data_IF_948363716912
#
_entry.id   IF_948363716912
#
_cell.length_a   1.000
_cell.length_b   1.000
_cell.length_c   1.000
_cell.angle_alpha   90.00
_cell.angle_beta   90.00
_cell.angle_gamma   90.00
#
_symmetry.space_group_name_H-M   'P 1'
#
loop_
_entity.id
_entity.type
_entity.pdbx_description
1 polymer ?
#
# COMPACT_ATOMS: atom_id res chain seq x y z
N UNK A 1 -4.58 -4.25 -14.95
CA UNK A 1 -5.03 -3.10 -14.17
C UNK A 1 -5.62 -2.64 -12.97
N UNK A 2 -4.95 -1.70 -11.90
CA UNK A 2 -6.24 -1.92 -11.04
C UNK A 2 -7.84 -2.34 -11.18
N UNK A 3 -8.16 -2.68 -10.36
CA UNK A 3 -10.08 -2.93 -10.48
C UNK A 3 -10.53 -2.38 -9.20
N UNK A 4 -10.25 -1.47 -8.40
CA UNK A 4 -10.48 -0.68 -7.43
C UNK A 4 -10.07 1.19 -7.95
N UNK A 5 -10.60 1.93 -8.08
CA UNK A 5 -10.23 3.25 -8.03
C UNK A 5 -9.32 3.82 -6.75
N UNK A 6 -8.64 4.69 -6.43
CA UNK A 6 -7.71 4.94 -5.25
C UNK A 6 -8.83 5.37 -4.42
N UNK A 7 -10.15 6.03 -4.36
CA UNK A 7 -11.02 6.84 -3.40
C UNK A 7 -11.81 5.28 -3.12
N UNK A 8 -11.98 4.17 -3.89
CA UNK A 8 -12.76 3.01 -3.03
C UNK A 8 -11.41 2.90 -2.13
N UNK A 9 -10.14 2.69 -2.26
CA UNK A 9 -8.93 1.74 -1.71
C UNK A 9 -9.24 2.88 -0.07
N UNK A 10 -9.18 4.11 -0.42
CA UNK A 10 -9.43 5.03 0.87
C UNK A 10 -10.48 4.33 1.82
N UNK A 11 -11.34 4.61 1.03
CA UNK A 11 -12.87 3.89 2.01
C UNK A 11 -12.51 2.75 2.72
N UNK A 12 -12.34 1.76 1.62
CA UNK A 12 -11.65 0.52 2.65
C UNK A 12 -10.89 0.72 3.81
N UNK A 13 -9.70 1.16 3.38
CA UNK A 13 -8.53 1.39 4.67
C UNK A 13 -9.55 1.97 5.68
N UNK A 14 -10.00 3.01 5.38
CA UNK A 14 -10.99 3.94 6.61
C UNK A 14 -11.86 2.79 7.19
N UNK A 15 -12.91 2.34 6.21
CA UNK A 15 -13.50 1.46 7.45
C UNK A 15 -12.82 0.28 8.13
N UNK A 16 -12.23 -0.01 7.50
CA UNK A 16 -11.34 -1.51 8.21
C UNK A 16 -10.45 -1.30 9.03
N UNK A 17 -9.73 0.29 9.14
CA UNK A 17 -8.84 0.33 9.80
C UNK A 17 -7.87 -0.23 10.14
N UNK A 18 -8.07 -1.36 9.29
CA UNK A 18 -6.27 -2.26 9.28
C UNK A 18 -6.10 -2.91 7.90
N UNK A 19 -4.34 -2.55 7.56
CA UNK A 19 -3.98 -3.28 6.28
C UNK A 19 -3.21 -4.22 6.24
N UNK A 20 -3.46 -5.50 7.26
CA UNK A 20 -2.35 -6.45 7.02
C UNK A 20 -1.20 -6.74 5.86
N UNK A 21 -0.15 -7.04 6.58
CA UNK A 21 1.23 -6.90 5.10
C UNK A 21 1.75 -7.80 5.63
N UNK A 22 2.58 -8.88 4.64
CA UNK A 22 3.15 -10.48 4.37
C UNK A 22 4.27 -10.10 2.98
N UNK A 23 4.69 -11.26 3.46
CA UNK A 23 5.89 -11.60 2.42
C UNK A 23 5.64 -13.10 2.80
N UNK A 24 6.09 -13.76 1.43
CA UNK A 24 6.52 -15.13 1.70
C UNK A 24 7.05 -15.87 -0.10
N UNK A 25 7.71 -16.39 -0.30
CA UNK A 25 8.24 -16.95 -1.52
C UNK A 25 6.69 -18.06 -2.59
N UNK A 26 6.73 -18.80 -1.46
CA UNK A 26 5.70 -20.08 -1.51
C UNK A 26 4.46 -19.60 -1.72
N UNK A 27 3.88 -19.03 -2.91
CA UNK A 27 2.70 -18.99 -3.55
C UNK A 27 0.88 -19.70 -3.12
N UNK A 28 1.73 -20.82 -2.39
CA UNK A 28 0.49 -22.03 -2.23
C UNK A 28 0.53 -21.39 -0.19
N UNK A 29 1.45 -20.93 0.09
CA UNK A 29 1.01 -20.40 1.43
C UNK A 29 0.66 -18.79 1.19
N UNK A 30 1.07 -18.19 0.29
CA UNK A 30 0.82 -17.06 0.22
C UNK A 30 -1.22 -17.19 0.37
N UNK A 31 -1.33 -17.90 -0.77
CA UNK A 31 -3.25 -17.59 -0.90
C UNK A 31 -3.56 -18.70 0.22
N UNK A 32 -2.71 -19.18 0.80
CA UNK A 32 -3.66 -19.57 2.24
C UNK A 32 -3.56 -18.43 3.58
N UNK A 33 -2.73 -17.65 3.55
CA UNK A 33 -2.46 -16.52 4.12
C UNK A 33 -3.64 -15.32 4.03
N UNK A 34 -3.58 -15.24 2.44
CA UNK A 34 -4.14 -13.73 1.99
C UNK A 34 -6.03 -14.58 2.57
N UNK A 35 -6.50 -15.85 2.06
CA UNK A 35 -8.01 -16.55 2.30
C UNK A 35 -8.13 -16.58 3.46
N UNK A 36 -6.98 -16.84 5.27
CA UNK A 36 -7.51 -16.35 5.80
C UNK A 36 -8.28 -14.60 6.58
N UNK A 37 -6.76 -13.97 6.27
CA UNK A 37 -7.13 -12.69 6.32
C UNK A 37 -8.61 -12.64 5.74
N UNK A 38 -8.90 -12.85 5.01
CA UNK A 38 -9.92 -12.62 4.00
C UNK A 38 -11.16 -13.17 5.18
N UNK A 39 -11.35 -14.58 5.38
CA UNK A 39 -12.00 -15.25 6.16
C UNK A 39 -12.17 -14.16 7.39
N UNK A 40 -11.43 -13.67 8.16
CA UNK A 40 -10.76 -13.13 8.98
C UNK A 40 -11.70 -12.09 9.18
N UNK A 41 -12.34 -11.14 7.83
CA UNK A 41 -12.69 -9.94 7.48
C UNK A 41 -12.06 -9.00 6.91
N UNK A 42 -10.85 -9.37 7.03
CA UNK A 42 -9.73 -8.39 6.55
C UNK A 42 -10.35 -7.93 4.26
N UNK A 43 -10.26 -7.06 4.31
CA UNK A 43 -10.52 -6.30 2.58
C UNK A 43 -9.60 -5.74 1.81
N UNK A 44 -8.05 -5.68 2.70
CA UNK A 44 -7.10 -5.34 2.40
C UNK A 44 -5.90 -5.83 2.63
N UNK A 45 -4.93 -6.13 1.70
CA UNK A 45 -3.94 -6.29 2.00
C UNK A 45 -2.72 -6.07 1.04
N UNK A 46 -1.62 -5.99 2.05
CA UNK A 46 -0.48 -5.48 1.65
C UNK A 46 0.39 -6.82 1.11
N UNK A 47 1.10 -7.36 0.08
CA UNK A 47 2.28 -7.90 -0.44
C UNK A 47 3.53 -7.16 -0.34
N UNK A 48 4.41 -6.92 0.13
CA UNK A 48 5.76 -6.85 0.57
C UNK A 48 6.56 -7.29 -0.46
N UNK A 49 7.04 -6.99 -1.50
CA UNK A 49 7.68 -6.68 -2.38
C UNK A 49 9.35 -6.80 -1.91
N UNK A 50 9.49 -8.17 -1.98
CA UNK A 50 10.86 -8.64 -1.16
C UNK A 50 11.38 -9.78 -1.82
N UNK A 51 12.48 -10.20 -2.38
CA UNK A 51 13.04 -11.27 -2.75
C UNK A 51 13.16 -11.67 -4.33
N UNK A 52 13.54 -12.18 -4.55
CA UNK A 52 13.61 -12.22 -5.81
C UNK A 52 12.40 -13.26 -6.85
N UNK A 53 12.39 -12.84 -8.06
CA UNK A 53 10.74 -12.57 -8.54
C UNK A 53 9.54 -12.81 -7.92
N UNK A 54 9.34 -11.52 -7.07
CA UNK A 54 8.35 -11.12 -5.97
C UNK A 54 7.25 -10.84 -7.11
N UNK A 55 7.57 -10.28 -7.95
CA UNK A 55 6.49 -9.27 -8.82
C UNK A 55 5.68 -10.91 -9.40
N UNK A 56 6.31 -12.14 -9.76
CA UNK A 56 5.67 -13.14 -10.24
C UNK A 56 4.73 -14.03 -9.06
N UNK A 57 5.16 -14.15 -7.70
CA UNK A 57 4.46 -14.04 -6.83
C UNK A 57 3.02 -13.32 -6.64
N UNK A 58 3.57 -12.18 -5.90
CA UNK A 58 2.32 -11.02 -6.65
C UNK A 58 0.98 -11.58 -7.49
N UNK A 59 1.91 -12.00 -8.56
CA UNK A 59 1.16 -11.91 -9.93
C UNK A 59 0.13 -12.76 -9.52
N UNK A 60 0.42 -14.11 -9.55
CA UNK A 60 0.21 -15.54 -8.71
C UNK A 60 -1.34 -15.11 -7.58
N UNK A 61 -0.77 -14.05 -6.84
CA UNK A 61 -1.63 -14.32 -5.76
C UNK A 61 -2.83 -13.43 -6.08
N UNK A 62 -2.59 -12.34 -6.61
CA UNK A 62 -3.29 -11.29 -7.23
C UNK A 62 -4.65 -11.79 -8.07
N UNK A 63 -4.27 -12.41 -9.01
CA UNK A 63 -5.25 -13.61 -9.86
C UNK A 63 -6.05 -14.71 -9.02
N UNK A 64 -5.01 -15.27 -7.99
CA UNK A 64 -6.25 -15.80 -7.44
C UNK A 64 -6.75 -15.13 -6.28
N UNK A 65 -6.77 -13.98 -5.84
CA UNK A 65 -7.83 -12.85 -4.70
C UNK A 65 -8.88 -12.37 -5.57
N UNK A 66 -8.46 -12.31 -7.13
CA UNK A 66 -9.69 -11.98 -8.12
C UNK A 66 -10.84 -12.92 -8.16
N UNK A 67 -10.35 -13.74 -8.42
CA UNK A 67 -10.91 -15.14 -8.68
C UNK A 67 -11.70 -15.84 -7.62
N UNK A 68 -11.07 -16.14 -6.46
CA UNK A 68 -11.42 -16.90 -5.47
C UNK A 68 -12.25 -15.56 -3.99
N UNK A 69 -11.55 -14.85 -4.44
CA UNK A 69 -11.70 -13.41 -3.28
C UNK A 69 -12.21 -12.21 -3.38
N UNK A 70 -13.59 -12.20 -3.69
CA UNK A 70 -14.12 -11.17 -4.01
C UNK A 70 -14.52 -9.74 -3.16
N UNK A 71 -14.04 -9.10 -3.90
CA UNK A 71 -14.05 -7.52 -2.89
C UNK A 71 -12.70 -7.40 -2.48
N UNK A 72 -11.53 -8.30 -2.22
CA UNK A 72 -9.97 -8.30 -2.04
C UNK A 72 -9.42 -7.32 -2.49
N UNK A 73 -8.97 -6.29 -1.78
CA UNK A 73 -7.88 -5.38 -2.22
C UNK A 73 -6.34 -5.61 -2.23
N UNK A 74 -5.46 -5.80 -3.70
CA UNK A 74 -4.23 -6.76 -3.48
C UNK A 74 -3.49 -5.10 -3.73
N UNK A 75 -2.66 -4.91 -2.78
CA UNK A 75 -1.68 -3.75 -2.77
C UNK A 75 -0.26 -4.37 -2.96
N UNK A 76 0.93 -3.83 -3.00
CA UNK A 76 2.02 -3.85 -2.83
C UNK A 76 2.31 -2.91 -1.85
N UNK A 77 3.59 -3.22 -1.03
CA UNK A 77 4.48 -2.68 -0.43
C UNK A 77 6.01 -2.73 -0.91
N UNK A 78 7.01 -1.72 -0.18
CA UNK A 78 8.67 -1.78 -0.12
C UNK A 78 8.77 -1.67 -1.34
N UNK A 79 8.53 -0.99 -1.91
CA UNK A 79 8.40 -0.43 -3.34
C UNK A 79 9.25 0.75 -3.54
N UNK A 80 10.36 0.52 -3.93
CA UNK A 80 11.59 1.82 -4.01
C UNK A 80 11.99 2.39 -4.98
N UNK A 81 11.19 2.50 -6.24
CA UNK A 81 11.08 3.10 -7.09
C UNK A 81 9.92 2.98 -8.43
N UNK A 82 10.04 3.82 -9.53
CA UNK A 82 8.78 4.16 -10.58
C UNK A 82 9.06 2.79 -11.42
N UNK A 83 10.09 2.28 -11.97
CA UNK A 83 9.98 1.23 -12.43
C UNK A 83 9.46 -0.31 -11.57
N UNK A 84 9.84 -0.29 -10.51
CA UNK A 84 8.43 -1.12 -9.33
C UNK A 84 7.37 -1.11 -9.55
N UNK A 85 7.06 -0.20 -8.97
CA UNK A 85 5.68 0.61 -8.95
C UNK A 85 4.98 0.41 -10.10
N UNK A 86 5.59 0.85 -11.36
CA UNK A 86 4.79 0.34 -13.14
C UNK A 86 4.83 -1.18 -13.00
N UNK A 87 5.30 -1.79 -13.06
CA UNK A 87 5.12 -3.19 -12.56
C UNK A 87 4.00 -3.78 -11.94
N UNK A 88 4.36 -3.42 -10.93
CA UNK A 88 3.25 -4.09 -9.74
C UNK A 88 1.95 -3.79 -10.22
N UNK A 89 1.57 -2.32 -10.63
CA UNK A 89 0.40 -1.58 -10.83
C UNK A 89 0.16 -2.29 -12.44
N UNK A 90 0.68 -2.67 -12.60
CA UNK A 90 0.50 -3.67 -14.34
C UNK A 90 0.36 -5.10 -14.14
N UNK A 91 0.50 -5.80 -13.01
CA UNK A 91 0.05 -6.83 -12.69
C UNK A 91 -1.10 -6.43 -11.34
N UNK A 92 -1.88 -5.43 -11.53
CA UNK A 92 -2.96 -5.20 -11.07
C UNK A 92 -3.15 -4.55 -9.31
N UNK A 93 -1.83 -4.62 -8.80
CA UNK A 93 -2.10 -3.68 -7.39
C UNK A 93 -2.88 -2.57 -7.40
N UNK A 94 -3.84 -2.42 -6.37
CA UNK A 94 -4.58 -1.06 -6.43
C UNK A 94 -3.64 -0.26 -5.48
N UNK A 95 -2.83 -0.63 -4.98
CA UNK A 95 -2.25 0.52 -3.95
C UNK A 95 -0.74 -0.15 -4.32
N UNK A 96 -0.14 1.42 -3.68
CA UNK A 96 1.64 1.28 -3.75
C UNK A 96 1.82 1.91 -2.54
N UNK A 97 2.51 0.83 -1.58
CA UNK A 97 3.11 1.41 -0.15
C UNK A 97 4.24 1.56 -0.64
N UNK A 98 5.75 2.76 0.20
CA UNK A 98 6.69 2.44 -0.32
C UNK A 98 7.48 2.94 1.33
N UNK A 99 8.61 2.38 1.31
CA UNK A 99 9.64 2.85 2.64
C UNK A 99 10.07 4.48 3.21
N UNK A 100 10.00 5.37 1.90
CA UNK A 100 10.28 6.58 1.71
C UNK A 100 9.29 7.71 1.02
N UNK A 101 9.46 9.11 1.06
CA UNK A 101 8.42 9.56 0.23
C UNK A 101 9.78 9.53 -1.15
N UNK A 102 9.25 9.36 -2.02
CA UNK A 102 9.51 9.81 -3.68
C UNK A 102 8.58 10.21 -4.77
N UNK A 103 9.39 11.42 -4.77
CA UNK A 103 8.54 11.72 -6.38
C UNK A 103 7.89 10.87 -7.41
N UNK A 104 8.85 10.16 -7.67
CA UNK A 104 9.45 9.55 -9.25
C UNK A 104 8.43 8.22 -8.75
N UNK A 105 7.78 7.90 -8.11
CA UNK A 105 6.78 7.18 -7.26
C UNK A 105 5.16 7.36 -7.72
N UNK A 106 5.64 8.25 -6.73
CA UNK A 106 3.75 9.37 -7.24
C UNK A 106 3.63 9.84 -8.34
N UNK A 107 4.43 10.30 -8.79
CA UNK A 107 3.96 10.44 -10.68
C UNK A 107 3.21 9.43 -11.45
N UNK A 108 4.24 8.32 -11.20
CA UNK A 108 3.74 7.18 -12.18
C UNK A 108 2.46 6.37 -11.32
N UNK A 109 2.06 6.80 -9.92
CA UNK A 109 1.13 6.37 -9.36
C UNK A 109 -0.23 7.37 -9.78
N UNK A 110 0.13 9.07 -9.67
CA UNK A 110 -0.95 9.48 -9.65
C UNK A 110 -1.29 9.69 -11.01
N UNK A 111 -0.52 9.64 -11.97
CA UNK A 111 -0.77 9.02 -13.55
C UNK A 111 -1.88 8.19 -14.08
N UNK A 112 -1.59 6.87 -13.06
CA UNK A 112 -2.70 5.67 -13.23
C UNK A 112 -3.97 6.09 -12.22
N UNK A 113 -4.01 7.24 -11.55
CA UNK A 113 -5.02 7.21 -10.34
C UNK A 113 -4.86 6.01 -9.13
N UNK A 114 -3.71 5.10 -8.75
CA UNK A 114 -3.52 4.27 -7.94
C UNK A 114 -3.18 5.12 -6.74
N UNK A 115 -3.69 4.49 -5.60
CA UNK A 115 -3.20 4.90 -4.48
C UNK A 115 -1.74 4.94 -4.08
N UNK A 116 -1.41 6.02 -3.49
CA UNK A 116 0.24 5.64 -3.17
C UNK A 116 0.34 6.09 -1.57
N UNK A 117 1.12 5.25 -0.43
CA UNK A 117 1.03 5.65 0.55
C UNK A 117 2.61 5.62 0.84
N UNK A 118 3.31 7.10 0.78
CA UNK A 118 5.05 7.52 1.33
C UNK A 118 4.71 7.08 2.89
N UNK A 119 6.58 6.11 3.14
CA UNK A 119 6.64 6.25 4.45
C UNK A 119 7.52 7.92 4.03
N UNK A 120 6.68 8.41 5.78
CA UNK A 120 7.50 9.91 5.68
C UNK A 120 7.66 9.67 7.38
N UNK A 121 8.62 10.59 7.60
CA UNK A 121 9.88 10.53 9.19
C UNK A 121 9.46 11.64 9.60
N UNK A 122 9.40 13.12 8.66
CA UNK A 122 9.37 14.33 9.68
C UNK A 122 8.21 14.90 8.62
N UNK A 123 7.74 16.02 9.41
CA UNK A 123 6.75 17.17 8.97
C UNK A 123 6.73 17.60 7.32
N UNK A 124 8.28 17.71 7.11
CA UNK A 124 8.55 18.53 5.59
C UNK A 124 8.16 17.53 4.20
N UNK A 125 8.51 15.84 5.07
CA UNK A 125 8.11 14.52 4.19
C UNK A 125 6.83 14.78 3.89
N UNK A 126 6.01 14.67 5.20
CA UNK A 126 4.48 14.78 5.23
C UNK A 126 3.87 15.16 4.12
N UNK A 127 4.28 16.92 4.47
CA UNK A 127 4.04 18.08 3.72
C UNK A 127 4.09 17.52 2.12
N UNK A 128 5.38 17.27 1.86
CA UNK A 128 5.40 17.21 0.62
C UNK A 128 4.56 16.09 -0.34
N UNK A 129 4.36 15.15 0.30
CA UNK A 129 3.74 13.69 0.35
C UNK A 129 2.33 14.59 -0.01
N UNK A 130 2.13 15.12 0.72
CA UNK A 130 0.35 16.11 0.62
C UNK A 130 0.30 17.13 -1.12
N UNK A 131 1.34 17.47 -0.70
CA UNK A 131 1.34 18.54 -2.26
C UNK A 131 1.44 17.59 -3.19
N UNK A 132 2.31 16.34 -3.50
CA UNK A 132 1.56 15.54 -4.25
C UNK A 132 0.56 14.75 -4.25
N UNK A 133 -1.09 14.81 -3.47
CA UNK A 133 -1.65 14.36 -3.41
C UNK A 133 -1.64 13.55 -2.97
N UNK A 134 -0.70 13.15 -1.98
CA UNK A 134 -1.02 11.77 -1.33
C UNK A 134 -2.11 11.89 -0.22
N UNK A 135 -3.37 10.56 -0.25
CA UNK A 135 -4.20 10.69 0.73
C UNK A 135 -3.76 10.04 1.95
N UNK A 136 -2.62 9.25 1.96
CA UNK A 136 -2.58 8.34 3.33
C UNK A 136 -1.01 8.08 3.57
N UNK A 137 -0.57 9.15 4.36
CA UNK A 137 0.92 8.81 4.79
C UNK A 137 1.09 7.72 5.75
N UNK A 138 2.18 6.78 5.29
CA UNK A 138 2.56 5.68 6.45
C UNK A 138 3.75 6.73 7.15
N UNK A 139 3.43 6.59 8.43
CA UNK A 139 4.46 6.94 9.59
C UNK A 139 5.38 5.93 9.30
N UNK A 140 6.87 6.14 9.08
CA UNK A 140 7.56 5.24 9.10
C UNK A 140 9.14 5.60 9.10
N UNK A 141 10.07 4.96 10.04
CA UNK A 141 10.09 3.51 10.54
C UNK A 141 9.22 3.62 11.64
N UNK A 142 7.85 2.90 11.84
CA UNK A 142 6.95 2.63 12.55
C UNK A 142 7.05 2.15 14.24
N UNK A 143 8.33 1.25 14.16
CA UNK A 143 8.73 0.95 15.60
C UNK A 143 9.41 2.32 16.14
N UNK A 144 10.03 3.59 15.40
CA UNK A 144 10.53 4.70 16.07
C UNK A 144 10.08 5.41 16.34
N UNK A 145 8.61 6.11 15.57
CA UNK A 145 7.99 7.02 16.25
C UNK A 145 6.39 6.35 16.39
N UNK A 146 5.69 7.00 17.45
CA UNK A 146 4.56 6.98 18.16
C UNK A 146 3.58 8.28 18.07
N UNK A 147 2.11 7.67 19.00
CA UNK A 147 1.30 9.02 19.24
C UNK A 147 1.58 10.15 19.35
N UNK A 148 2.34 10.70 20.00
CA UNK A 148 3.43 11.99 20.25
C UNK A 148 3.57 12.59 19.21
N UNK A 149 3.86 11.50 18.00
CA UNK A 149 4.89 12.50 16.83
C UNK A 149 3.49 13.08 15.81
N UNK A 150 2.61 12.27 16.22
CA UNK A 150 1.17 12.24 15.22
C UNK A 150 0.57 13.36 15.96
N UNK A 151 0.34 13.67 17.43
CA UNK A 151 -0.09 14.93 18.05
C UNK A 151 0.55 16.16 17.57
N UNK A 152 2.06 15.97 17.16
CA UNK A 152 3.17 17.18 17.13
C UNK A 152 2.78 17.77 15.64
N UNK A 153 2.61 16.81 15.02
CA UNK A 153 2.33 17.10 13.48
C UNK A 153 0.85 17.88 13.30
N UNK A 154 -0.42 17.27 14.07
CA UNK A 154 -1.61 17.68 13.81
C UNK A 154 -1.45 19.15 14.75
N UNK A 155 -0.56 19.26 15.44
CA UNK A 155 -0.67 21.16 15.87
C UNK A 155 -0.78 21.82 14.83
N UNK A 156 0.38 22.19 14.11
CA UNK A 156 0.99 23.09 13.21
C UNK A 156 -0.05 22.79 11.76
N UNK A 157 -0.51 20.96 11.64
CA UNK A 157 -1.03 21.01 10.35
C UNK A 157 -2.75 19.88 10.81
N UNK A 158 -3.86 20.90 11.27
CA UNK A 158 -4.73 20.23 11.81
C UNK A 158 -5.58 19.32 10.21
N UNK A 159 -5.24 19.37 9.39
CA UNK A 159 -5.95 19.14 8.09
C UNK A 159 -5.49 17.80 8.10
N UNK A 160 -3.87 17.71 8.55
CA UNK A 160 -3.25 15.71 8.22
C UNK A 160 -4.09 14.85 9.02
#
# INVERSE_FOLDING_TARGET
MAKYTRLEVVKVMEETGLVPLFYHPDVELGKKVIKTCYGAGARLLEFTARGDFAHEVFSELNKYALAELPGMIMGVGSVTDAAAASRFMSLGANFVVTPVMREDIAIVCNRRKVLWSPGCGTLTEITKAEELGCEIVKLFPGDIYGPQFVKGIKGPQPWT
#
